data_IF_296254508753
#
_entry.id   IF_296254508753
#
_cell.length_a   1.000
_cell.length_b   1.000
_cell.length_c   1.000
_cell.angle_alpha   90.00
_cell.angle_beta   90.00
_cell.angle_gamma   90.00
#
_symmetry.space_group_name_H-M   'P 1'
#
loop_
_entity.id
_entity.type
_entity.pdbx_description
1 polymer ?
#
# COMPACT_ATOMS: atom_id res chain seq x y z
N UNK A 1 -1.44 13.47 4.66
CA UNK A 1 -1.97 12.76 3.93
C UNK A 1 -2.23 11.78 4.27
N UNK A 2 -3.46 10.88 3.79
CA UNK A 2 -3.45 9.83 4.08
C UNK A 2 -3.72 8.68 3.12
N UNK A 3 -2.11 7.85 2.82
CA UNK A 3 -2.29 7.09 1.33
C UNK A 3 -2.47 5.61 1.68
N UNK A 4 -3.44 5.00 0.73
CA UNK A 4 -3.26 3.63 0.42
C UNK A 4 -2.37 3.08 -0.79
N UNK A 5 -1.80 1.97 0.16
CA UNK A 5 -0.57 1.03 -0.70
C UNK A 5 -0.88 -0.39 -1.09
N UNK A 6 -1.19 -0.70 -2.41
CA UNK A 6 -1.91 -2.56 -2.92
C UNK A 6 -1.24 -2.62 -3.07
N UNK A 7 -0.48 -3.93 -2.76
CA UNK A 7 1.01 -4.34 -3.21
C UNK A 7 2.03 -3.41 -2.47
N UNK A 8 2.96 -3.64 -1.35
CA UNK A 8 3.79 -3.13 -0.87
C UNK A 8 5.33 -4.16 -1.55
N UNK A 9 5.39 -5.02 -2.40
CA UNK A 9 6.76 -5.23 -3.14
C UNK A 9 7.66 -3.92 -3.48
N UNK A 10 8.22 -4.17 -4.53
CA UNK A 10 9.66 -3.27 -4.68
C UNK A 10 9.50 -1.84 -5.12
N UNK A 11 7.81 -1.41 -5.73
CA UNK A 11 7.30 -0.25 -6.40
C UNK A 11 6.83 0.21 -5.63
N UNK A 12 5.82 -0.16 -4.99
CA UNK A 12 4.92 0.03 -3.77
C UNK A 12 5.71 0.36 -2.09
N UNK A 13 6.82 -0.39 -1.99
CA UNK A 13 7.24 -0.21 -0.98
C UNK A 13 8.35 1.28 -1.09
N UNK A 14 9.16 1.61 -2.20
CA UNK A 14 9.61 2.58 -2.81
C UNK A 14 8.44 4.02 -3.06
N UNK A 15 7.46 3.74 -3.40
CA UNK A 15 6.64 5.18 -2.60
C UNK A 15 6.17 4.71 -1.55
N UNK A 16 5.87 3.83 -0.73
CA UNK A 16 5.25 3.98 0.70
C UNK A 16 6.48 4.83 1.58
N UNK A 17 7.82 4.61 1.40
CA UNK A 17 8.91 5.31 1.84
C UNK A 17 9.20 6.71 1.57
N UNK A 18 9.02 7.05 -0.05
CA UNK A 18 9.01 8.70 -0.50
C UNK A 18 7.88 9.27 0.10
N UNK A 19 6.71 8.10 0.28
CA UNK A 19 5.38 9.30 0.48
C UNK A 19 5.76 10.09 2.23
N UNK A 20 6.12 8.78 2.82
CA UNK A 20 6.40 9.27 4.02
C UNK A 20 7.81 9.96 4.42
N UNK A 21 8.67 9.91 3.74
CA UNK A 21 9.83 11.10 3.82
C UNK A 21 9.74 11.99 3.21
N UNK A 22 8.82 12.51 2.19
CA UNK A 22 8.88 13.94 1.77
C UNK A 22 7.55 14.24 1.52
N UNK A 23 6.40 13.79 2.10
CA UNK A 23 4.86 14.34 1.92
C UNK A 23 4.73 14.32 3.96
N UNK A 24 5.41 13.53 5.10
CA UNK A 24 4.76 13.11 5.93
C UNK A 24 3.89 12.76 5.81
N UNK A 25 3.36 11.51 5.11
CA UNK A 25 1.62 10.97 4.66
C UNK A 25 1.97 9.77 5.84
N UNK A 26 1.22 9.50 6.54
CA UNK A 26 0.46 8.35 7.14
C UNK A 26 -0.14 7.17 5.51
N UNK A 27 0.83 5.95 6.15
CA UNK A 27 0.95 4.83 4.92
C UNK A 27 0.22 3.61 5.33
N UNK A 28 -0.74 3.49 4.60
CA UNK A 28 -1.64 2.12 4.97
C UNK A 28 -1.30 0.96 4.06
N UNK A 29 -1.01 0.10 4.32
CA UNK A 29 -0.36 -1.37 3.22
C UNK A 29 -1.33 -2.34 3.46
N UNK A 30 -0.99 -2.61 2.09
CA UNK A 30 -2.28 -4.08 1.67
C UNK A 30 -1.18 -4.84 0.88
N UNK A 31 -1.03 -6.23 1.34
CA UNK A 31 -0.61 -7.11 0.52
C UNK A 31 -1.01 -8.71 0.45
N UNK A 32 -0.84 -9.46 -0.58
CA UNK A 32 -1.45 -11.39 -0.68
C UNK A 32 0.17 -11.78 -0.20
N UNK A 33 1.47 -11.29 -0.38
CA UNK A 33 2.61 -12.16 -0.17
C UNK A 33 2.32 -12.31 1.34
N UNK A 34 3.22 -13.26 1.54
CA UNK A 34 3.57 -13.27 3.03
C UNK A 34 4.84 -12.89 3.21
N UNK A 35 4.55 -12.54 4.75
CA UNK A 35 5.65 -11.82 5.16
C UNK A 35 5.97 -10.00 4.24
N UNK A 36 5.20 -9.93 3.18
CA UNK A 36 5.39 -8.65 2.54
C UNK A 36 5.61 -7.15 3.58
N UNK A 37 3.95 -7.50 4.34
CA UNK A 37 4.07 -6.27 5.31
C UNK A 37 4.46 -6.24 6.24
N UNK A 38 4.81 -7.26 6.70
CA UNK A 38 6.19 -7.33 7.94
C UNK A 38 7.09 -6.35 7.57
N UNK A 39 8.03 -6.89 6.14
CA UNK A 39 9.45 -6.38 5.80
C UNK A 39 9.00 -4.91 5.12
N UNK A 40 7.80 -4.49 5.11
CA UNK A 40 7.40 -3.11 4.47
C UNK A 40 7.19 -2.40 5.54
N UNK A 41 6.83 -2.79 6.89
CA UNK A 41 6.77 -2.16 7.75
C UNK A 41 7.94 -1.60 8.02
N UNK A 42 9.08 -2.95 8.34
CA UNK A 42 10.30 -3.11 9.09
C UNK A 42 11.26 -1.93 8.36
N UNK A 43 11.17 -1.80 7.38
CA UNK A 43 11.65 -0.89 6.52
C UNK A 43 11.15 0.57 6.50
N UNK A 44 9.77 0.76 7.57
CA UNK A 44 9.33 2.07 7.33
C UNK A 44 8.40 2.13 6.23
N UNK A 45 8.02 1.99 4.93
CA UNK A 45 7.78 1.95 4.05
C UNK A 45 6.21 1.95 4.21
N UNK A 46 5.42 1.56 5.32
CA UNK A 46 4.05 2.11 5.97
C UNK A 46 3.90 1.93 7.30
N UNK A 47 2.86 2.75 7.59
CA UNK A 47 2.95 2.73 9.39
C UNK A 47 2.27 1.89 10.07
N UNK A 48 0.54 1.06 8.53
CA UNK A 48 -0.06 0.62 8.94
C UNK A 48 -0.21 -0.91 7.76
N UNK A 49 -0.67 -2.36 8.91
CA UNK A 49 -0.88 -3.61 7.78
C UNK A 49 -1.97 -3.24 8.10
N UNK A 50 -3.03 -3.27 6.68
CA UNK A 50 -4.32 -3.50 6.64
C UNK A 50 -4.88 -5.04 6.39
N UNK A 51 -5.37 -6.14 7.24
CA UNK A 51 -6.05 -7.09 6.92
C UNK A 51 -6.65 -7.24 5.70
N UNK A 52 -7.41 -6.64 5.52
CA UNK A 52 -8.39 -6.42 3.92
C UNK A 52 -8.15 -5.27 3.05
N UNK A 53 -8.14 -5.07 1.53
CA UNK A 53 -8.28 -4.32 1.22
C UNK A 53 -9.39 -2.99 1.13
N UNK A 54 -10.62 -3.42 1.41
CA UNK A 54 -11.00 -2.44 2.29
C UNK A 54 -10.78 -1.89 3.39
N UNK A 55 -10.18 -2.60 4.12
CA UNK A 55 -9.79 -1.58 5.85
C UNK A 55 -8.53 -0.76 5.24
N UNK A 56 -7.75 -1.31 4.10
CA UNK A 56 -7.07 -0.79 3.29
C UNK A 56 -6.87 1.14 3.11
N UNK A 57 -8.18 1.09 1.71
CA UNK A 57 -8.94 2.55 1.25
C UNK A 57 -9.53 3.18 2.24
N UNK A 58 -10.44 2.70 3.18
CA UNK A 58 -11.61 3.14 3.63
C UNK A 58 -11.33 4.71 4.29
N UNK A 59 -10.17 5.06 4.35
CA UNK A 59 -9.55 6.36 4.86
C UNK A 59 -9.03 6.77 3.91
N UNK A 60 -8.18 6.43 3.44
CA UNK A 60 -7.22 7.05 1.83
C UNK A 60 -7.69 8.30 1.28
N UNK A 61 -6.71 9.18 0.74
CA UNK A 61 -6.93 10.27 0.39
C UNK A 61 -6.53 10.04 -1.13
N UNK A 62 -5.53 9.24 -1.53
CA UNK A 62 -5.03 8.54 -2.34
C UNK A 62 -4.67 6.73 -2.68
N UNK A 63 -4.89 6.09 -3.45
CA UNK A 63 -4.62 4.81 -3.49
C UNK A 63 -3.59 4.44 -4.81
N UNK A 64 -2.61 3.85 -4.31
CA UNK A 64 -1.66 3.44 -5.20
C UNK A 64 -1.70 2.10 -5.59
N UNK A 65 -2.03 1.22 -6.63
CA UNK A 65 -2.37 -0.07 -7.19
C UNK A 65 -0.97 -0.14 -7.51
N UNK A 66 0.02 -1.28 -6.78
CA UNK A 66 1.35 -1.50 -7.56
C UNK A 66 1.16 -3.17 -7.43
N UNK A 67 0.60 -3.72 -7.77
CA UNK A 67 0.45 -5.22 -8.19
C UNK A 67 0.95 -5.61 -9.34
N UNK A 68 1.09 -6.88 -10.17
CA UNK A 68 1.48 -7.48 -11.26
C UNK A 68 0.62 -6.93 -12.02
N UNK A 69 1.10 -6.52 -13.22
CA UNK A 69 -0.03 -5.93 -14.27
C UNK A 69 -1.47 -6.65 -14.93
N UNK A 70 -1.14 -8.20 -15.08
CA UNK A 70 -1.95 -8.86 -14.95
C UNK A 70 -3.21 -8.95 -14.15
N UNK A 71 -2.57 -8.38 -12.83
CA UNK A 71 -3.98 -8.18 -11.79
C UNK A 71 -4.42 -7.32 -11.51
N UNK A 72 -4.09 -6.11 -11.99
CA UNK A 72 -4.43 -4.50 -12.29
C UNK A 72 -5.84 -4.40 -11.93
N UNK A 73 -6.69 -4.58 -13.25
CA UNK A 73 -7.53 -4.57 -13.59
C UNK A 73 -8.31 -5.19 -12.53
N UNK A 74 -8.19 -6.38 -11.97
CA UNK A 74 -9.16 -6.30 -10.40
C UNK A 74 -8.95 -6.01 -9.56
N UNK A 75 -7.72 -5.90 -9.23
CA UNK A 75 -7.43 -4.69 -8.13
C UNK A 75 -7.55 -3.55 -8.05
N UNK A 76 -7.60 -2.57 -8.96
CA UNK A 76 -8.66 -1.52 -9.23
C UNK A 76 -9.82 -1.63 -9.39
N UNK A 77 -11.06 -2.56 -9.82
CA UNK A 77 -12.65 -2.73 -9.66
C UNK A 77 -12.21 -2.96 -7.98
N UNK A 78 -11.76 -3.65 -7.27
CA UNK A 78 -12.04 -4.03 -6.16
C UNK A 78 -11.55 -2.45 -5.18
N UNK A 79 -11.16 -1.51 -5.45
CA UNK A 79 -11.04 -0.51 -4.78
C UNK A 79 -11.59 0.66 -4.98
N UNK A 80 -12.47 0.76 -6.41
CA UNK A 80 -13.05 1.75 -6.61
C UNK A 80 -14.10 1.72 -7.05
#
# INVERSE_FOLDING_TARGET
MRIALIGVGLIGGSIGLAARERLGASVTGYDTGPGALDVARERGAIDRAAETLAGAVSDAEAVFVAVPVGMLPDAVRAVL
#
